data_IF_472105173358
#
_entry.id   IF_472105173358
#
_cell.length_a   1.000
_cell.length_b   1.000
_cell.length_c   1.000
_cell.angle_alpha   90.00
_cell.angle_beta   90.00
_cell.angle_gamma   90.00
#
_symmetry.space_group_name_H-M   'P 1'
#
loop_
_entity.id
_entity.type
_entity.pdbx_description
1 polymer ?
#
# COMPACT_ATOMS: atom_id res chain seq x y z
N UNK A 1 -13.97 -37.18 -40.57
CA UNK A 1 -12.65 -36.83 -41.25
C UNK A 1 -12.10 -35.73 -40.65
N UNK A 2 -11.17 -35.58 -40.13
CA UNK A 2 -10.54 -34.16 -39.23
C UNK A 2 -10.32 -33.22 -40.58
N UNK A 3 -10.91 -32.15 -40.16
CA UNK A 3 -10.50 -30.61 -41.20
C UNK A 3 -9.70 -30.47 -41.22
N UNK A 4 -9.05 -30.93 -42.71
CA UNK A 4 -7.52 -29.91 -42.98
C UNK A 4 -7.35 -28.40 -42.52
N UNK A 5 -6.97 -28.28 -41.71
CA UNK A 5 -6.76 -26.53 -41.10
C UNK A 5 -5.43 -26.04 -42.73
N UNK A 6 -5.44 -25.99 -43.28
CA UNK A 6 -4.68 -24.88 -44.05
C UNK A 6 -4.44 -23.47 -44.01
N UNK A 7 -2.98 -23.38 -43.81
CA UNK A 7 -3.06 -21.54 -43.61
C UNK A 7 -3.16 -20.96 -44.72
N UNK A 8 -3.81 -19.41 -45.20
CA UNK A 8 -4.57 -18.44 -45.77
C UNK A 8 -3.25 -18.66 -46.67
N UNK A 9 -2.03 -18.58 -46.34
CA UNK A 9 -0.46 -18.49 -47.19
C UNK A 9 -0.59 -19.86 -47.79
N UNK A 10 -0.45 -20.90 -47.55
CA UNK A 10 -0.66 -22.46 -48.17
C UNK A 10 -1.46 -22.47 -49.16
N UNK A 11 -2.36 -22.04 -49.01
CA UNK A 11 -3.84 -22.05 -49.85
C UNK A 11 -3.30 -21.01 -51.07
N UNK A 12 -2.60 -20.16 -50.80
CA UNK A 12 -2.06 -18.81 -52.07
C UNK A 12 -1.00 -19.47 -52.67
N UNK A 13 -0.07 -20.09 -51.83
CA UNK A 13 1.15 -20.64 -52.90
C UNK A 13 0.72 -22.05 -53.75
N UNK A 14 -0.30 -22.76 -52.97
CA UNK A 14 -0.91 -23.72 -54.23
C UNK A 14 -1.46 -23.40 -55.45
N UNK A 15 -2.61 -22.03 -54.77
CA UNK A 15 -3.31 -21.54 -56.13
C UNK A 15 -2.32 -21.03 -57.14
N UNK A 16 -1.09 -20.60 -56.42
CA UNK A 16 0.08 -19.46 -57.51
C UNK A 16 0.59 -20.88 -58.26
N UNK A 17 0.97 -21.68 -57.31
CA UNK A 17 1.82 -23.03 -58.59
C UNK A 17 0.98 -24.10 -59.36
N UNK A 18 -0.24 -24.26 -59.18
CA UNK A 18 -1.08 -24.54 -59.95
C UNK A 18 -1.29 -23.84 -61.31
N UNK A 19 -1.67 -22.20 -60.95
CA UNK A 19 -1.23 -21.08 -62.00
C UNK A 19 -0.22 -21.79 -62.96
N UNK A 20 0.35 -21.48 -62.09
CA UNK A 20 2.28 -21.89 -63.27
C UNK A 20 2.50 -23.26 -64.30
N UNK A 21 1.84 -23.76 -63.84
CA UNK A 21 2.02 -25.25 -64.24
C UNK A 21 0.98 -25.05 -65.96
N UNK A 22 0.11 -24.21 -65.90
CA UNK A 22 -0.60 -23.24 -67.05
C UNK A 22 -1.49 -24.68 -67.74
N UNK A 23 -1.79 -25.75 -66.71
CA UNK A 23 -2.46 -26.42 -67.62
C UNK A 23 -4.31 -26.35 -67.12
N UNK A 24 -4.76 -24.82 -66.11
CA UNK A 24 -5.77 -24.37 -65.84
C UNK A 24 -6.28 -23.04 -66.28
N UNK A 25 -7.23 -22.71 -66.73
CA UNK A 25 -7.35 -21.11 -66.71
C UNK A 25 -8.02 -20.73 -65.84
N UNK A 26 -7.66 -19.00 -65.94
CA UNK A 26 -7.65 -18.24 -64.35
C UNK A 26 -9.71 -19.02 -63.88
N UNK A 27 -10.32 -19.36 -64.54
CA UNK A 27 -11.87 -19.60 -64.60
C UNK A 27 -11.81 -20.75 -63.93
N UNK A 28 -11.41 -21.74 -64.15
CA UNK A 28 -11.02 -22.88 -63.32
C UNK A 28 -10.77 -23.12 -62.29
N UNK A 29 -8.94 -22.69 -62.42
CA UNK A 29 -8.54 -22.85 -61.07
C UNK A 29 -9.34 -21.67 -59.70
N UNK A 30 -10.23 -20.63 -60.36
CA UNK A 30 -10.70 -19.62 -59.47
C UNK A 30 -11.83 -20.62 -58.91
N UNK A 31 -12.17 -21.46 -59.77
CA UNK A 31 -13.71 -22.46 -59.29
C UNK A 31 -12.78 -23.52 -58.62
N UNK A 32 -12.02 -23.98 -58.32
CA UNK A 32 -11.22 -24.70 -57.34
C UNK A 32 -11.09 -24.92 -56.64
N UNK A 33 -10.14 -23.69 -56.44
CA UNK A 33 -10.27 -22.90 -54.83
C UNK A 33 -11.21 -22.07 -54.37
N UNK A 34 -12.27 -22.25 -55.20
CA UNK A 34 -13.62 -21.26 -54.33
C UNK A 34 -13.42 -19.71 -54.20
N UNK A 35 -12.50 -19.01 -55.41
CA UNK A 35 -12.47 -17.52 -55.14
C UNK A 35 -13.10 -17.36 -56.32
N UNK A 36 -12.95 -15.73 -55.99
CA UNK A 36 -13.74 -15.16 -57.37
C UNK A 36 -12.16 -14.89 -58.46
N UNK A 37 -12.74 -14.94 -59.61
CA UNK A 37 -11.48 -14.43 -60.62
C UNK A 37 -10.71 -13.32 -60.50
N UNK A 38 -11.28 -12.03 -60.12
CA UNK A 38 -10.86 -10.72 -59.25
C UNK A 38 -9.62 -11.48 -58.21
N UNK A 39 -9.74 -12.34 -57.30
CA UNK A 39 -8.85 -12.28 -56.15
C UNK A 39 -7.77 -13.33 -57.07
N UNK A 40 -8.19 -14.48 -58.14
CA UNK A 40 -7.34 -14.84 -58.40
C UNK A 40 -5.76 -13.89 -59.25
N UNK A 41 -6.76 -13.17 -59.89
CA UNK A 41 -5.79 -11.79 -60.55
C UNK A 41 -5.06 -11.36 -59.76
N UNK A 42 -5.69 -11.01 -58.37
CA UNK A 42 -4.66 -10.13 -57.74
C UNK A 42 -3.66 -10.81 -57.32
N UNK A 43 -3.61 -11.87 -56.08
CA UNK A 43 -2.74 -13.11 -56.09
C UNK A 43 -1.99 -13.63 -57.34
N UNK A 44 -2.51 -13.68 -58.35
CA UNK A 44 -0.81 -13.73 -59.47
C UNK A 44 -0.31 -12.22 -59.69
N UNK A 45 -1.11 -11.11 -59.74
CA UNK A 45 -0.24 -10.01 -59.68
C UNK A 45 0.70 -9.86 -58.39
N UNK A 46 0.44 -9.80 -57.35
CA UNK A 46 1.16 -10.04 -56.14
C UNK A 46 2.13 -10.74 -56.42
N UNK A 47 2.06 -12.14 -57.10
CA UNK A 47 3.38 -12.58 -56.80
C UNK A 47 4.23 -12.54 -58.01
N UNK A 48 3.93 -11.89 -59.01
CA UNK A 48 4.69 -11.65 -60.15
C UNK A 48 5.40 -9.55 -59.62
N UNK A 49 4.74 -8.88 -58.81
CA UNK A 49 5.81 -7.97 -58.76
C UNK A 49 6.39 -8.64 -57.16
N UNK A 50 6.42 -9.44 -56.36
CA UNK A 50 7.32 -9.73 -55.12
C UNK A 50 7.06 -11.19 -54.80
N UNK A 51 7.18 -11.85 -55.18
CA UNK A 51 7.46 -13.56 -55.01
C UNK A 51 6.41 -13.61 -54.09
N UNK A 52 6.86 -15.29 -53.72
CA UNK A 52 6.28 -15.68 -52.47
C UNK A 52 5.95 -14.34 -51.37
N UNK A 53 6.67 -14.00 -50.78
CA UNK A 53 6.72 -12.73 -50.22
C UNK A 53 5.56 -11.76 -50.61
N UNK A 54 4.92 -11.50 -51.67
CA UNK A 54 3.95 -10.55 -51.39
C UNK A 54 2.75 -11.40 -51.29
N UNK A 55 2.63 -12.92 -51.02
CA UNK A 55 0.99 -13.52 -50.84
C UNK A 55 0.62 -13.56 -49.74
N UNK A 56 1.81 -12.69 -48.56
CA UNK A 56 1.13 -12.44 -47.05
C UNK A 56 0.26 -11.11 -47.08
N UNK A 57 -0.67 -11.38 -46.04
CA UNK A 57 -1.61 -9.99 -46.46
C UNK A 57 -0.85 -8.40 -45.51
N UNK A 58 -1.21 -7.89 -46.42
CA UNK A 58 -0.67 -6.80 -46.50
C UNK A 58 -1.17 -6.11 -44.91
N UNK A 59 -0.74 -4.98 -44.25
CA UNK A 59 -1.25 -4.08 -43.32
C UNK A 59 -2.27 -3.42 -43.80
N UNK A 60 -3.22 -3.88 -42.85
CA UNK A 60 -5.15 -2.93 -43.06
C UNK A 60 -5.24 -1.62 -42.64
N UNK A 61 -3.94 -1.25 -41.70
CA UNK A 61 -3.74 0.00 -40.70
C UNK A 61 -3.89 0.99 -41.25
N UNK A 62 -4.80 1.81 -41.20
CA UNK A 62 -4.67 3.64 -42.36
C UNK A 62 -3.15 3.95 -42.12
N UNK A 63 -2.60 4.61 -43.39
CA UNK A 63 -1.40 5.63 -43.68
C UNK A 63 -0.97 6.61 -42.83
N UNK A 64 -2.48 7.09 -42.22
CA UNK A 64 -2.41 8.16 -41.44
C UNK A 64 -3.22 8.00 -40.37
N UNK A 65 -2.65 7.65 -39.01
CA UNK A 65 -3.57 7.87 -37.69
C UNK A 65 -3.20 9.19 -36.76
N UNK A 66 -4.04 10.36 -36.60
CA UNK A 66 -3.57 10.89 -36.32
C UNK A 66 -3.97 11.46 -35.02
N UNK A 67 -4.42 10.13 -34.29
CA UNK A 67 -4.62 9.92 -32.85
C UNK A 67 -3.01 9.24 -32.21
N UNK A 68 -2.00 8.54 -33.29
CA UNK A 68 -0.92 7.88 -32.90
C UNK A 68 0.04 8.78 -31.95
N UNK A 69 0.35 8.25 -30.72
CA UNK A 69 1.08 8.50 -30.06
C UNK A 69 2.19 9.02 -30.67
N UNK A 70 3.00 9.92 -30.31
CA UNK A 70 4.34 10.64 -30.91
C UNK A 70 5.64 9.33 -30.28
N UNK A 71 6.62 9.43 -31.08
CA UNK A 71 7.30 8.56 -30.88
C UNK A 71 8.05 9.42 -29.10
N UNK A 72 8.70 10.75 -29.06
CA UNK A 72 8.92 11.23 -27.78
C UNK A 72 7.81 11.00 -27.11
N UNK A 73 6.83 10.87 -26.83
CA UNK A 73 5.31 10.53 -25.89
C UNK A 73 5.82 9.27 -25.83
N UNK A 74 6.32 8.25 -26.75
CA UNK A 74 5.80 6.97 -26.79
C UNK A 74 7.11 6.18 -25.17
N UNK A 75 8.32 7.02 -25.92
CA UNK A 75 9.44 7.01 -25.55
C UNK A 75 9.58 7.64 -23.79
N UNK A 76 9.29 8.80 -23.55
CA UNK A 76 8.76 9.48 -21.97
C UNK A 76 8.14 8.54 -21.19
N UNK A 77 6.93 7.80 -21.88
CA UNK A 77 6.11 6.38 -20.81
C UNK A 77 6.60 5.34 -20.67
N UNK A 78 7.72 4.94 -21.68
CA UNK A 78 8.35 3.70 -21.58
C UNK A 78 9.65 4.09 -20.68
N UNK A 79 10.20 4.94 -20.56
CA UNK A 79 11.35 5.63 -19.73
C UNK A 79 10.82 5.32 -18.29
N UNK A 80 10.09 6.04 -17.76
CA UNK A 80 9.53 6.07 -17.00
C UNK A 80 8.83 4.88 -16.06
N UNK A 81 8.00 3.72 -16.73
CA UNK A 81 8.00 2.47 -16.52
C UNK A 81 9.43 1.55 -16.47
N UNK A 82 10.29 1.89 -16.62
CA UNK A 82 11.44 1.16 -16.74
C UNK A 82 12.00 1.75 -15.45
N UNK A 83 11.95 2.94 -15.10
CA UNK A 83 12.18 3.61 -13.29
C UNK A 83 11.32 3.33 -12.91
N UNK A 84 10.53 3.08 -12.68
CA UNK A 84 9.51 2.96 -11.72
C UNK A 84 8.60 1.06 -12.65
N UNK A 85 8.87 0.66 -12.05
CA UNK A 85 8.65 -0.85 -13.09
C UNK A 85 7.42 -1.63 -12.00
N UNK A 86 6.78 -0.96 -10.95
CA UNK A 86 5.22 -0.98 -10.65
C UNK A 86 4.04 0.13 -10.42
N UNK A 87 4.80 1.08 -11.18
CA UNK A 87 3.76 1.56 -11.48
C UNK A 87 3.04 1.72 -12.41
N UNK A 88 1.33 1.83 -12.47
CA UNK A 88 0.70 2.07 -13.42
C UNK A 88 0.85 2.63 -14.50
N UNK A 89 0.08 3.18 -15.58
CA UNK A 89 -0.15 4.01 -16.63
C UNK A 89 -0.62 5.27 -16.13
N UNK A 90 -1.41 5.09 -15.04
CA UNK A 90 -2.18 6.04 -14.46
C UNK A 90 -1.23 7.23 -13.73
N UNK A 91 -0.79 6.96 -12.93
CA UNK A 91 0.70 6.90 -11.91
C UNK A 91 1.79 7.93 -12.54
N UNK A 92 2.08 7.05 -14.00
CA UNK A 92 3.35 7.21 -14.62
C UNK A 92 2.40 8.91 -15.57
N UNK A 93 1.64 9.26 -15.70
CA UNK A 93 1.13 9.75 -16.07
C UNK A 93 1.22 11.19 -15.60
N UNK A 94 -0.08 10.75 -14.34
CA UNK A 94 0.45 12.41 -13.06
C UNK A 94 1.98 12.20 -12.79
N UNK A 95 2.96 11.74 -12.74
CA UNK A 95 4.15 11.46 -12.27
C UNK A 95 5.06 12.55 -13.28
N UNK A 96 4.73 12.41 -14.51
CA UNK A 96 5.29 13.12 -15.99
C UNK A 96 4.82 14.26 -16.06
N UNK A 97 3.18 14.38 -15.69
CA UNK A 97 2.29 15.45 -16.28
C UNK A 97 3.52 16.86 -15.46
N UNK A 98 3.57 17.11 -14.43
CA UNK A 98 4.49 18.33 -13.73
C UNK A 98 6.11 18.18 -14.07
N UNK A 99 6.22 17.04 -14.64
CA UNK A 99 8.07 17.06 -15.43
C UNK A 99 7.73 17.90 -16.49
N UNK A 100 6.85 17.70 -17.40
CA UNK A 100 6.93 18.24 -18.85
C UNK A 100 5.61 19.08 -18.80
N UNK A 101 5.46 20.46 -18.28
CA UNK A 101 4.07 21.19 -18.55
C UNK A 101 4.42 21.84 -20.21
N UNK A 102 2.69 21.62 -20.23
CA UNK A 102 2.39 21.55 -21.87
C UNK A 102 2.42 20.75 -22.82
N UNK A 103 3.06 19.35 -22.41
CA UNK A 103 3.21 18.02 -22.84
C UNK A 103 1.78 17.52 -22.82
N UNK A 104 0.97 17.25 -24.65
CA UNK A 104 -0.36 16.06 -24.34
C UNK A 104 0.15 14.76 -24.17
N UNK A 105 -0.57 14.67 -23.12
CA UNK A 105 -0.51 13.12 -22.60
C UNK A 105 -1.59 12.78 -23.49
N UNK A 106 -1.40 10.96 -23.55
CA UNK A 106 -2.56 10.41 -24.15
C UNK A 106 -3.47 9.73 -22.72
N UNK A 107 -4.82 9.26 -22.90
CA UNK A 107 -5.44 8.60 -21.86
C UNK A 107 -4.32 7.44 -20.97
N UNK A 108 -5.27 7.29 -20.14
CA UNK A 108 -4.30 5.89 -19.37
C UNK A 108 -4.64 4.58 -19.99
N UNK A 109 -5.72 4.66 -20.87
CA UNK A 109 -5.81 3.39 -21.85
C UNK A 109 -4.94 3.16 -22.80
N UNK A 110 -4.28 4.07 -23.35
CA UNK A 110 -3.42 4.66 -24.82
C UNK A 110 -2.35 3.82 -23.99
N UNK A 111 -2.31 5.00 -22.73
CA UNK A 111 -0.82 4.62 -22.11
C UNK A 111 -0.26 2.73 -21.62
N UNK A 112 -1.69 2.74 -21.23
CA UNK A 112 -1.32 0.92 -21.03
C UNK A 112 -1.15 0.05 -22.39
N UNK A 113 -2.32 0.55 -23.26
CA UNK A 113 -2.05 -0.27 -24.45
C UNK A 113 -0.52 -0.37 -24.43
N UNK A 114 0.00 0.96 -25.03
CA UNK A 114 1.34 1.10 -25.47
C UNK A 114 2.40 0.49 -24.40
N UNK A 115 2.27 0.70 -23.10
CA UNK A 115 3.10 -0.55 -22.21
C UNK A 115 2.88 -1.79 -22.56
N UNK A 116 1.86 -2.29 -22.65
CA UNK A 116 1.32 -3.62 -23.31
C UNK A 116 2.00 -4.40 -24.75
N UNK A 117 1.82 -3.36 -25.12
CA UNK A 117 2.31 -3.90 -27.01
C UNK A 117 3.94 -3.62 -27.13
N UNK A 118 4.64 -2.84 -26.16
CA UNK A 118 6.50 -3.10 -25.62
C UNK A 118 6.68 -3.73 -24.81
N UNK A 119 5.67 -4.85 -24.10
CA UNK A 119 6.24 -5.76 -23.88
C UNK A 119 6.57 -5.71 -21.87
N UNK A 120 6.23 -4.29 -21.41
CA UNK A 120 6.42 -3.51 -20.24
C UNK A 120 5.55 -4.16 -19.08
N UNK A 121 4.31 -4.79 -19.71
CA UNK A 121 3.13 -5.26 -18.82
C UNK A 121 3.27 -6.86 -18.30
N UNK A 122 3.64 -7.08 -16.95
CA UNK A 122 3.10 -8.65 -16.83
C UNK A 122 1.78 -9.08 -16.66
N UNK A 123 1.19 -9.80 -17.79
CA UNK A 123 -0.09 -10.68 -17.15
C UNK A 123 0.00 -11.41 -16.12
N UNK A 124 -1.16 -10.34 -15.23
CA UNK A 124 -1.29 -11.18 -14.16
C UNK A 124 -2.93 -11.95 -14.30
N UNK A 125 -3.00 -13.17 -13.75
CA UNK A 125 -4.23 -14.21 -13.51
C UNK A 125 -5.41 -12.80 -12.91
N UNK A 126 -6.47 -12.50 -13.74
CA UNK A 126 -7.28 -12.21 -12.75
C UNK A 126 -7.84 -13.19 -11.77
N UNK A 127 -7.65 -12.22 -10.49
CA UNK A 127 -8.42 -12.79 -9.18
C UNK A 127 -9.96 -12.36 -9.07
N UNK A 128 -10.87 -13.06 -8.97
CA UNK A 128 -12.03 -12.31 -8.54
C UNK A 128 -11.62 -11.41 -7.46
N UNK A 129 -12.10 -10.33 -7.72
CA UNK A 129 -12.36 -9.37 -6.76
C UNK A 129 -13.54 -9.74 -5.61
N UNK A 130 -13.36 -10.14 -4.51
CA UNK A 130 -14.82 -10.26 -3.25
C UNK A 130 -14.60 -8.51 -3.26
N UNK A 131 -15.88 -7.82 -3.49
CA UNK A 131 -16.01 -6.50 -2.87
C UNK A 131 -16.97 -6.82 -1.71
N UNK A 132 -16.55 -6.49 -0.52
CA UNK A 132 -16.64 -6.36 0.93
C UNK A 132 -17.66 -5.58 1.28
N UNK A 133 -19.09 -5.55 1.48
CA UNK A 133 -19.82 -4.53 1.71
C UNK A 133 -19.26 -3.71 2.77
N UNK A 134 -19.18 -2.48 3.09
CA UNK A 134 -18.52 -1.24 3.50
C UNK A 134 -18.46 -1.31 4.89
N UNK A 135 -17.10 -1.22 5.39
CA UNK A 135 -16.69 -0.88 6.33
C UNK A 135 -16.23 0.69 5.97
N UNK A 136 -17.19 1.12 6.85
CA UNK A 136 -16.94 3.24 7.12
C UNK A 136 -15.14 3.35 7.28
N UNK A 137 -14.50 3.82 6.30
CA UNK A 137 -13.11 3.86 6.65
C UNK A 137 -13.31 5.25 7.81
N UNK A 138 -11.94 5.06 8.94
CA UNK A 138 -11.95 6.28 9.78
C UNK A 138 -11.55 7.31 8.96
N UNK A 139 -12.57 8.47 8.81
CA UNK A 139 -12.54 9.66 8.31
C UNK A 139 -12.00 11.06 9.28
N UNK A 140 -10.62 11.15 8.96
CA UNK A 140 -9.41 12.08 9.15
C UNK A 140 -9.64 13.37 8.47
N UNK A 141 -10.05 14.13 9.06
CA UNK A 141 -10.32 16.32 8.60
C UNK A 141 -8.87 16.61 8.10
N UNK A 142 -7.59 16.18 8.79
CA UNK A 142 -6.36 16.86 8.54
C UNK A 142 -5.26 16.10 9.19
N UNK A 143 -4.02 16.26 8.67
CA UNK A 143 -2.43 15.51 9.07
C UNK A 143 -2.48 15.51 10.43
N UNK A 144 -1.86 14.43 10.77
CA UNK A 144 -1.91 13.65 12.39
C UNK A 144 -3.16 13.49 13.26
N UNK A 145 -4.14 13.58 12.42
CA UNK A 145 -5.59 13.55 13.17
C UNK A 145 -5.61 12.20 13.55
N UNK A 146 -4.61 10.93 12.82
CA UNK A 146 -4.57 9.76 12.91
C UNK A 146 -3.26 9.09 12.27
N UNK A 147 -2.49 8.83 13.04
CA UNK A 147 -1.42 7.53 12.41
C UNK A 147 -2.03 5.87 12.97
N UNK A 148 -1.50 5.47 11.90
CA UNK A 148 -1.20 4.17 12.06
C UNK A 148 0.01 3.75 12.32
N UNK A 149 0.23 2.92 12.62
CA UNK A 149 1.52 1.92 13.18
C UNK A 149 1.23 0.46 12.94
N UNK A 150 2.32 -0.42 12.16
CA UNK A 150 2.04 -1.75 12.21
C UNK A 150 3.16 -2.21 11.75
N UNK A 151 3.40 -3.16 12.05
CA UNK A 151 4.96 -4.76 11.65
C UNK A 151 4.20 -4.82 10.37
N UNK A 152 5.20 -5.13 9.30
CA UNK A 152 4.78 -5.79 7.99
C UNK A 152 5.06 -7.07 8.08
N UNK A 153 5.13 -8.07 9.07
CA UNK A 153 5.62 -9.03 9.34
C UNK A 153 7.45 -9.10 8.68
N UNK A 154 7.59 -10.39 9.52
CA UNK A 154 9.14 -10.71 9.16
C UNK A 154 9.62 -11.41 7.58
N UNK A 155 10.84 -11.13 7.35
CA UNK A 155 11.55 -11.90 6.26
C UNK A 155 13.11 -11.81 6.83
N UNK A 156 14.41 -12.48 5.86
CA UNK A 156 15.49 -12.62 6.16
C UNK A 156 16.44 -11.24 5.27
N UNK A 157 17.19 -10.79 5.74
CA UNK A 157 17.88 -10.42 4.96
C UNK A 157 18.84 -11.94 4.58
N UNK A 158 20.21 -11.13 3.66
CA UNK A 158 20.98 -12.50 2.79
C UNK A 158 21.58 -12.97 3.73
N UNK A 159 22.23 -12.04 4.91
CA UNK A 159 22.89 -12.95 6.39
C UNK A 159 22.28 -13.76 7.22
N UNK A 160 20.69 -13.72 6.73
CA UNK A 160 20.16 -14.87 7.73
C UNK A 160 19.69 -14.30 8.61
N UNK A 161 19.57 -12.84 8.77
CA UNK A 161 18.91 -12.34 10.31
C UNK A 161 17.77 -11.89 9.97
N UNK A 162 16.79 -12.12 10.72
CA UNK A 162 15.14 -11.78 10.81
C UNK A 162 15.14 -10.39 11.03
N UNK A 163 14.60 -9.79 9.91
CA UNK A 163 14.28 -7.92 9.49
C UNK A 163 12.63 -8.02 9.93
N UNK A 164 12.35 -7.13 11.23
CA UNK A 164 10.44 -6.41 11.21
C UNK A 164 10.66 -5.26 11.37
N UNK A 165 10.10 -5.15 10.00
CA UNK A 165 10.03 -3.70 9.74
C UNK A 165 8.67 -3.11 10.10
N UNK A 166 8.95 -2.48 11.06
CA UNK A 166 7.78 -1.29 11.69
C UNK A 166 7.67 0.34 10.84
N UNK A 167 6.32 0.23 10.57
CA UNK A 167 6.03 1.68 9.25
C UNK A 167 4.93 2.16 10.48
N UNK A 168 5.34 3.10 10.29
CA UNK A 168 4.36 4.28 11.13
C UNK A 168 3.84 5.59 9.65
N UNK A 169 2.57 5.18 9.48
CA UNK A 169 1.96 6.63 8.70
C UNK A 169 0.83 7.62 9.10
N UNK A 170 0.92 8.81 8.51
CA UNK A 170 -0.58 9.36 8.59
C UNK A 170 -1.47 8.89 7.74
N UNK A 171 -2.85 8.81 8.26
CA UNK A 171 -4.08 8.19 7.80
C UNK A 171 -4.21 8.98 6.73
N UNK A 172 -4.38 10.50 7.01
CA UNK A 172 -4.98 11.10 5.79
C UNK A 172 -4.37 11.70 4.82
N UNK A 173 -2.68 12.30 4.62
CA UNK A 173 -2.10 12.55 4.12
C UNK A 173 -1.69 11.24 3.17
N UNK A 174 -1.70 10.17 3.70
CA UNK A 174 -0.73 8.41 3.54
C UNK A 174 0.82 9.04 3.92
N UNK A 175 1.14 9.77 4.26
CA UNK A 175 2.95 10.07 4.29
C UNK A 175 3.39 9.13 5.30
N UNK A 176 4.15 8.48 4.53
CA UNK A 176 5.07 7.62 5.53
C UNK A 176 6.28 7.97 6.37
N UNK A 177 6.06 8.61 7.84
CA UNK A 177 6.43 9.00 8.52
C UNK A 177 8.36 8.17 9.02
N UNK A 178 7.76 6.89 9.01
CA UNK A 178 8.89 5.95 9.30
C UNK A 178 8.41 4.50 8.71
N UNK A 179 9.55 3.82 8.33
CA UNK A 179 10.08 2.89 8.40
C UNK A 179 11.35 2.40 8.39
N UNK A 180 11.14 1.31 9.88
CA UNK A 180 12.57 0.87 10.42
C UNK A 180 12.30 -0.43 10.46
N UNK A 181 13.49 -0.99 9.56
CA UNK A 181 13.81 -2.62 10.28
C UNK A 181 14.12 -2.78 11.97
N UNK A 182 13.90 -3.44 12.33
CA UNK A 182 14.38 -4.19 13.58
C UNK A 182 14.36 -5.69 13.90
N UNK A 183 15.21 -6.24 14.59
CA UNK A 183 15.88 -7.42 15.28
C UNK A 183 14.26 -8.23 15.64
N UNK A 184 13.31 -7.50 16.42
CA UNK A 184 12.74 -8.31 17.03
C UNK A 184 11.10 -6.72 17.06
N UNK A 185 10.10 -7.59 17.59
CA UNK A 185 8.85 -6.64 17.98
C UNK A 185 8.71 -6.46 19.18
N UNK A 186 9.51 -6.12 20.13
CA UNK A 186 9.60 -5.87 21.32
C UNK A 186 9.30 -4.39 21.64
N UNK A 187 9.00 -4.10 22.84
CA UNK A 187 8.61 -2.53 23.05
C UNK A 187 9.73 -1.79 23.33
N UNK A 188 11.05 -2.53 23.68
CA UNK A 188 12.27 -1.75 23.83
C UNK A 188 12.90 -1.14 22.48
N UNK A 189 12.81 -1.52 21.46
CA UNK A 189 13.06 -1.23 20.22
C UNK A 189 12.48 -0.47 19.48
N UNK A 190 10.93 -0.29 19.79
CA UNK A 190 10.15 0.58 19.26
C UNK A 190 9.56 1.94 19.56
N UNK A 191 10.13 2.34 21.07
CA UNK A 191 9.92 3.30 21.91
C UNK A 191 10.83 3.99 21.21
N UNK A 192 12.03 4.25 20.87
CA UNK A 192 13.23 5.06 20.59
C UNK A 192 12.45 5.45 19.04
N UNK A 193 12.21 4.82 18.22
CA UNK A 193 11.66 5.41 16.93
C UNK A 193 10.31 5.58 17.17
N UNK A 194 9.67 6.10 17.97
CA UNK A 194 8.25 6.86 18.50
C UNK A 194 9.06 8.19 19.23
N UNK A 195 9.79 8.35 20.05
CA UNK A 195 10.28 9.47 20.20
C UNK A 195 11.14 10.05 19.24
N UNK A 196 11.73 9.58 18.39
CA UNK A 196 12.59 10.24 17.41
C UNK A 196 11.48 10.67 16.22
N UNK A 197 10.11 9.97 16.06
CA UNK A 197 9.06 10.48 14.92
C UNK A 197 8.57 11.91 15.86
N UNK A 198 8.12 11.45 17.07
CA UNK A 198 7.91 12.65 17.59
C UNK A 198 8.39 13.91 17.77
N UNK A 199 9.71 14.24 17.84
CA UNK A 199 10.78 15.06 18.13
C UNK A 199 10.58 15.69 15.88
N UNK A 200 10.35 14.90 15.49
CA UNK A 200 10.41 15.39 13.92
C UNK A 200 9.21 15.75 13.65
N UNK A 201 8.08 15.25 13.80
CA UNK A 201 7.00 15.34 13.28
C UNK A 201 5.71 16.21 14.44
N UNK A 202 6.69 15.88 15.62
CA UNK A 202 5.22 16.57 16.96
C UNK A 202 4.10 15.46 17.04
N UNK A 203 3.57 15.35 18.00
CA UNK A 203 2.45 14.55 18.52
C UNK A 203 1.23 14.57 17.24
N UNK A 204 0.97 13.41 17.00
CA UNK A 204 -0.91 12.94 16.65
C UNK A 204 -1.81 13.22 17.67
N UNK A 205 -2.83 13.54 17.40
CA UNK A 205 -3.91 13.21 18.07
C UNK A 205 -4.14 12.02 18.84
N UNK A 206 -3.93 11.03 17.52
CA UNK A 206 -3.80 9.71 17.92
C UNK A 206 -3.20 8.67 17.20
N UNK A 207 -3.24 7.18 17.79
CA UNK A 207 -2.29 6.29 16.97
C UNK A 207 -3.27 4.97 16.81
N UNK A 208 -3.60 4.39 15.89
CA UNK A 208 -3.78 3.12 15.53
C UNK A 208 -3.15 2.15 15.27
N UNK A 209 -3.28 0.72 16.00
CA UNK A 209 -2.21 -0.22 15.73
C UNK A 209 -3.19 -1.64 15.59
N UNK A 210 -2.27 -2.25 15.44
CA UNK A 210 -2.90 -3.85 15.43
C UNK A 210 -3.29 -4.03 17.04
N UNK A 211 -3.72 -5.53 17.79
CA UNK A 211 -3.95 -6.28 19.12
C UNK A 211 -2.23 -6.66 19.22
N UNK A 212 -1.38 -6.70 18.57
CA UNK A 212 -0.38 -7.36 18.07
C UNK A 212 0.89 -6.72 19.55
N UNK A 213 1.54 -7.49 19.80
CA UNK A 213 2.81 -6.70 21.15
C UNK A 213 3.76 -5.88 19.72
N UNK A 214 4.49 -4.64 20.49
CA UNK A 214 4.14 -4.48 21.67
C UNK A 214 2.88 -3.61 22.26
N UNK A 215 1.79 -3.45 21.01
CA UNK A 215 0.90 -2.45 20.83
C UNK A 215 -0.24 -2.70 21.52
N UNK A 216 -0.48 -4.12 21.96
CA UNK A 216 -1.36 -4.65 23.11
C UNK A 216 -0.60 -5.57 23.93
N UNK A 217 -1.64 -5.61 25.51
CA UNK A 217 -0.79 -6.63 26.15
C UNK A 217 -2.14 -7.68 26.77
N UNK A 218 -2.28 -8.59 27.55
CA UNK A 218 -3.39 -9.13 28.36
C UNK A 218 -3.88 -8.87 29.41
N UNK A 219 -3.00 -7.60 29.93
CA UNK A 219 -3.56 -6.72 30.80
C UNK A 219 -5.03 -6.25 30.78
N UNK A 220 -5.59 -5.46 32.10
CA UNK A 220 -6.77 -4.72 31.78
C UNK A 220 -6.49 -3.71 31.19
N UNK A 221 -7.27 -3.21 29.58
CA UNK A 221 -7.54 -2.63 28.99
C UNK A 221 -6.05 -2.82 27.86
N UNK A 222 -5.52 -3.89 28.06
CA UNK A 222 -4.74 -4.47 26.94
C UNK A 222 -3.57 -3.06 26.95
N UNK A 223 -2.90 -2.61 28.13
CA UNK A 223 -2.28 -1.49 28.16
C UNK A 223 -0.55 -1.65 28.05
N UNK A 224 -0.11 -1.59 27.22
CA UNK A 224 1.20 -1.84 27.44
C UNK A 224 1.98 -0.30 28.03
N UNK A 225 3.49 -0.48 28.01
CA UNK A 225 4.04 0.36 28.74
C UNK A 225 4.29 1.71 27.24
N UNK A 226 4.23 1.36 26.25
CA UNK A 226 4.51 2.00 24.87
C UNK A 226 2.88 2.80 25.25
N UNK A 227 1.29 2.25 24.97
CA UNK A 227 0.34 2.64 25.34
C UNK A 227 0.45 3.84 26.23
N UNK A 228 1.09 3.72 27.88
CA UNK A 228 0.91 4.55 28.83
C UNK A 228 1.46 5.71 28.49
N UNK A 229 2.99 5.24 27.69
CA UNK A 229 3.48 6.89 27.28
C UNK A 229 2.93 7.74 26.68
N UNK A 230 2.28 6.93 24.92
CA UNK A 230 1.19 7.71 24.34
C UNK A 230 -0.06 8.15 25.04
N UNK A 231 -0.86 7.96 26.20
CA UNK A 231 -1.61 8.70 26.92
C UNK A 231 -0.99 9.54 27.92
N UNK A 232 -0.12 9.42 28.25
CA UNK A 232 0.58 10.65 29.42
C UNK A 232 1.27 11.78 28.34
N UNK A 233 1.22 11.64 26.45
CA UNK A 233 1.51 12.44 26.16
C UNK A 233 0.37 13.31 25.25
N UNK A 234 -0.68 12.80 26.16
CA UNK A 234 -1.95 13.13 25.57
C UNK A 234 -2.46 12.19 23.90
N UNK A 235 -2.06 11.76 23.54
CA UNK A 235 -2.07 10.53 22.31
C UNK A 235 -3.32 9.83 22.36
N UNK A 236 -4.40 9.60 22.06
CA UNK A 236 -5.44 8.31 22.11
C UNK A 236 -4.97 7.13 21.14
N UNK A 237 -5.14 6.17 22.23
CA UNK A 237 -4.70 4.36 21.08
C UNK A 237 -5.88 4.26 21.04
N UNK A 238 -5.66 3.81 19.26
CA UNK A 238 -6.68 3.54 19.19
C UNK A 238 -6.47 1.69 18.45
N UNK A 239 -7.55 0.64 18.67
CA UNK A 239 -6.84 -0.52 18.52
C UNK A 239 -7.84 -1.15 17.58
N UNK A 240 -7.97 -1.74 16.10
CA UNK A 240 -8.85 -2.42 15.35
C UNK A 240 -9.43 -3.13 16.16
N UNK A 241 -10.39 -3.49 15.76
CA UNK A 241 -11.88 -4.18 16.29
C UNK A 241 -11.31 -5.36 15.94
N UNK A 242 -11.43 -6.71 16.58
CA UNK A 242 -11.00 -8.26 16.25
C UNK A 242 -11.86 -8.20 14.98
N UNK A 243 -11.19 -9.01 13.82
CA UNK A 243 -12.29 -9.11 12.79
C UNK A 243 -12.47 -8.76 11.83
N UNK A 244 -11.57 -7.28 12.08
CA UNK A 244 -12.00 -5.54 11.26
C UNK A 244 -10.42 -5.44 10.45
N UNK A 245 -9.99 -6.25 9.78
CA UNK A 245 -8.82 -5.85 9.22
C UNK A 245 -9.09 -4.86 8.15
N UNK A 246 -10.14 -4.41 7.02
CA UNK A 246 -10.17 -3.54 6.41
C UNK A 246 -9.99 -2.12 7.52
N UNK A 247 -9.94 -2.21 8.53
CA UNK A 247 -9.59 -0.61 9.34
C UNK A 247 -8.31 -0.33 8.89
N UNK A 248 -7.39 -1.30 8.73
CA UNK A 248 -5.89 -1.04 8.46
C UNK A 248 -6.16 -0.95 6.64
N UNK A 249 -6.62 -1.13 5.73
CA UNK A 249 -6.55 -1.27 4.60
C UNK A 249 -5.89 -0.58 3.55
N UNK A 250 -5.49 1.02 4.03
CA UNK A 250 -4.82 1.53 3.49
C UNK A 250 -3.10 1.59 4.08
N UNK A 251 -3.18 1.06 5.12
CA UNK A 251 -1.35 0.69 5.54
C UNK A 251 -1.31 -0.97 5.32
N UNK A 252 -2.31 -1.75 4.66
CA UNK A 252 -1.84 -3.25 3.91
C UNK A 252 -1.45 -2.65 2.48
N UNK A 253 -1.90 -1.98 1.98
CA UNK A 253 -1.87 -1.53 0.54
C UNK A 253 -0.58 -1.17 0.84
N UNK A 254 0.09 0.20 1.78
CA UNK A 254 1.24 0.78 1.18
C UNK A 254 2.18 -0.59 2.08
N UNK A 255 1.84 -1.62 2.79
CA UNK A 255 2.82 -2.76 2.99
C UNK A 255 3.06 -3.79 1.55
N UNK A 256 2.23 -3.79 0.76
CA UNK A 256 2.02 -4.49 -0.23
C UNK A 256 3.24 -3.96 -1.48
N UNK A 257 3.22 -2.95 -1.37
CA UNK A 257 4.15 -1.51 -2.30
C UNK A 257 5.52 -1.79 -1.53
N UNK A 258 5.80 -1.76 -0.45
CA UNK A 258 6.85 -1.87 0.21
C UNK A 258 7.76 -3.16 0.13
N UNK A 259 6.74 -4.94 0.15
CA UNK A 259 7.32 -5.68 -0.73
C UNK A 259 7.82 -5.45 -1.82
N UNK A 260 7.00 -5.35 -2.74
CA UNK A 260 7.35 -5.44 -3.96
C UNK A 260 8.81 -4.52 -4.35
N UNK A 261 8.98 -3.49 -3.76
CA UNK A 261 9.54 -2.23 -4.07
C UNK A 261 10.81 -2.37 -2.88
N UNK A 262 11.05 -2.76 -2.18
CA UNK A 262 12.00 -2.62 -0.96
C UNK A 262 12.54 -3.93 -0.10
N UNK A 263 11.42 -4.81 -0.11
CA UNK A 263 11.66 -6.08 0.65
C UNK A 263 12.18 -7.10 -0.35
N UNK A 264 11.62 -7.12 -1.70
CA UNK A 264 12.23 -8.50 -2.93
C UNK A 264 12.98 -7.58 -3.92
N UNK A 265 14.33 -7.71 -3.96
CA UNK A 265 14.79 -8.85 -2.92
C UNK A 265 15.12 -8.03 -1.87
N UNK A 266 15.62 -9.09 -0.76
CA UNK A 266 15.53 -8.55 0.55
C UNK A 266 18.08 -8.20 0.25
N UNK A 267 18.08 -7.30 1.05
CA UNK A 267 19.49 -6.94 1.19
C UNK A 267 20.48 -7.76 1.78
N UNK A 268 21.70 -7.52 1.77
CA UNK A 268 22.12 -8.80 2.46
C UNK A 268 22.48 -8.57 3.64
N UNK A 269 22.44 -7.23 4.40
CA UNK A 269 22.37 -6.76 5.65
C UNK A 269 21.53 -5.93 6.32
N UNK A 270 20.97 -5.86 7.75
CA UNK A 270 19.88 -5.19 8.26
C UNK A 270 20.35 -3.44 7.69
N UNK A 271 22.15 -3.00 8.36
CA UNK A 271 22.17 -1.57 7.55
C UNK A 271 21.94 -1.34 5.80
N UNK A 272 22.14 -2.54 5.22
CA UNK A 272 22.12 -2.14 4.02
C UNK A 272 20.40 -2.33 3.43
N UNK A 273 19.30 -2.91 4.31
CA UNK A 273 18.37 -3.01 4.00
C UNK A 273 17.72 -2.04 4.75
N UNK A 274 18.23 -1.01 6.01
CA UNK A 274 17.63 0.24 6.35
C UNK A 274 17.42 1.34 5.32
N UNK A 275 18.88 1.34 4.58
CA UNK A 275 19.07 2.22 3.60
C UNK A 275 17.90 2.37 2.49
N UNK A 276 17.64 1.53 1.98
CA UNK A 276 16.61 0.69 0.78
C UNK A 276 15.08 1.48 1.78
N UNK A 277 14.84 1.24 2.99
CA UNK A 277 13.30 1.40 3.30
C UNK A 277 13.60 3.39 3.57
N UNK A 278 14.89 3.29 3.47
CA UNK A 278 14.74 4.96 3.73
C UNK A 278 14.34 5.55 2.09
N UNK A 279 14.96 5.37 1.11
CA UNK A 279 14.81 5.59 0.08
C UNK A 279 13.71 5.06 -0.54
N UNK A 280 12.82 3.85 -0.19
CA UNK A 280 11.66 3.91 -0.22
C UNK A 280 10.64 4.63 0.53
N UNK A 281 11.20 5.45 1.68
CA UNK A 281 9.67 5.90 2.45
C UNK A 281 10.09 7.46 1.95
N UNK A 282 11.27 8.30 1.03
CA UNK A 282 11.41 9.32 0.59
C UNK A 282 10.55 9.26 -0.93
N UNK A 283 10.87 8.03 -1.96
CA UNK A 283 10.51 8.44 -2.84
C UNK A 283 9.02 8.08 -2.92
N UNK A 284 8.13 7.24 -1.57
CA UNK A 284 6.64 7.10 -1.48
C UNK A 284 6.18 8.58 -1.43
N UNK A 285 7.12 9.26 -0.45
CA UNK A 285 6.47 10.90 0.36
C UNK A 285 6.36 11.64 -0.79
N UNK A 286 7.33 11.90 -1.49
CA UNK A 286 7.86 12.90 -2.98
C UNK A 286 7.85 12.59 -4.01
N UNK A 287 7.42 11.58 -4.34
CA UNK A 287 7.94 11.22 -6.09
C UNK A 287 6.76 10.18 -6.60
N UNK A 288 6.24 9.47 -5.63
CA UNK A 288 4.88 8.87 -6.18
C UNK A 288 3.74 8.89 -6.23
N UNK A 289 2.94 9.08 -7.27
CA UNK A 289 1.66 9.40 -7.00
C UNK A 289 0.37 9.04 -6.43
N UNK A 290 -0.60 9.44 -5.46
CA UNK A 290 -1.19 8.52 -5.32
C UNK A 290 -2.79 8.87 -5.66
N UNK A 291 -3.77 7.71 -5.76
CA UNK A 291 -4.96 7.83 -6.46
C UNK A 291 -6.03 8.45 -5.85
N UNK A 292 -5.29 7.87 -4.05
CA UNK A 292 -6.77 8.10 -3.46
C UNK A 292 -6.43 10.25 -2.78
N UNK A 293 -5.28 10.18 -3.26
CA UNK A 293 -5.04 12.08 -3.41
C UNK A 293 -4.76 12.81 -4.40
N UNK A 294 -5.54 12.07 -5.00
CA UNK A 294 -5.94 12.53 -6.71
C UNK A 294 -4.68 12.81 -7.63
N UNK A 295 -3.63 11.95 -7.43
CA UNK A 295 -2.36 12.20 -8.05
C UNK A 295 -1.65 12.77 -7.39
N UNK A 296 -1.47 13.35 -6.39
CA UNK A 296 -0.71 14.25 -5.35
C UNK A 296 0.27 13.11 -4.64
N UNK A 297 1.25 13.25 -4.30
CA UNK A 297 2.69 12.97 -3.67
C UNK A 297 1.98 13.51 -2.01
N UNK A 298 2.35 12.11 -1.13
CA UNK A 298 1.94 12.36 0.09
C UNK A 298 2.45 13.92 0.72
N UNK A 299 3.33 14.15 0.43
CA UNK A 299 5.00 15.10 0.92
C UNK A 299 4.18 16.44 0.36
N UNK A 300 3.10 16.57 -0.70
CA UNK A 300 2.62 17.68 -0.99
C UNK A 300 2.06 18.65 -0.15
N UNK A 301 1.21 17.35 0.87
CA UNK A 301 -0.02 17.35 1.44
C UNK A 301 0.15 17.33 3.04
N UNK A 302 1.02 16.31 3.90
CA UNK A 302 1.54 16.93 4.86
C UNK A 302 2.08 17.75 5.56
N UNK A 303 2.07 17.88 6.61
CA UNK A 303 2.97 19.30 7.53
C UNK A 303 2.93 18.97 8.95
N UNK A 304 4.04 18.91 9.57
CA UNK A 304 3.98 18.74 10.75
C UNK A 304 3.03 18.94 12.06
N UNK A 305 2.63 18.37 13.04
CA UNK A 305 2.01 18.81 13.96
C UNK A 305 2.27 19.85 14.78
N UNK A 306 0.86 20.89 15.08
CA UNK A 306 1.93 21.76 16.20
C UNK A 306 1.81 21.11 17.64
N UNK A 307 1.78 20.13 17.54
CA UNK A 307 1.91 19.73 19.09
C UNK A 307 3.23 19.24 19.09
N UNK A 308 4.50 20.39 19.57
CA UNK A 308 5.38 19.83 19.95
C UNK A 308 6.04 18.75 20.67
N UNK A 309 6.97 18.19 20.56
CA UNK A 309 7.25 17.15 21.71
C UNK A 309 8.32 17.76 21.93
N UNK A 310 8.97 17.80 23.39
CA UNK A 310 9.97 18.28 23.71
C UNK A 310 11.24 17.53 24.67
N UNK A 311 10.23 15.94 25.00
CA UNK A 311 10.78 15.09 25.29
C UNK A 311 11.15 14.34 26.58
N UNK A 312 10.43 15.15 27.23
CA UNK A 312 9.66 15.31 28.63
C UNK A 312 7.81 14.96 28.81
N UNK A 313 7.55 14.28 29.44
CA UNK A 313 6.18 13.99 30.08
C UNK A 313 5.16 15.30 30.81
N UNK A 314 4.49 15.73 29.60
CA UNK A 314 3.52 17.35 30.77
C UNK A 314 3.04 16.76 32.45
N UNK A 315 3.00 17.32 32.75
CA UNK A 315 2.83 17.44 34.38
C UNK A 315 1.35 16.80 33.99
N UNK A 316 0.23 16.11 35.00
CA UNK A 316 -0.87 15.59 35.28
C UNK A 316 -1.08 15.79 35.95
N UNK A 317 -2.51 16.45 36.27
CA UNK A 317 -3.14 16.53 37.92
C UNK A 317 -4.45 16.02 37.55
N UNK A 318 -4.97 15.02 38.69
CA UNK A 318 -6.55 14.76 38.60
C UNK A 318 -7.42 15.59 39.31
N UNK A 319 -8.25 15.85 38.96
CA UNK A 319 -9.64 17.01 39.65
C UNK A 319 -9.46 16.36 41.26
N UNK A 320 -9.63 17.50 42.16
CA UNK A 320 -9.33 17.62 43.47
C UNK A 320 -10.12 16.13 44.14
N UNK A 321 -11.22 16.31 43.28
CA UNK A 321 -12.76 15.28 43.67
C UNK A 321 -12.16 14.03 43.51
N UNK A 322 -11.24 13.65 43.10
CA UNK A 322 -10.46 12.18 42.43
C UNK A 322 -9.13 11.69 43.75
N UNK A 323 -9.91 10.24 44.19
CA UNK A 323 -8.45 9.75 44.87
C UNK A 323 -7.82 9.28 44.12
N UNK A 324 -6.27 9.78 44.07
CA UNK A 324 -5.48 9.92 43.33
C UNK A 324 -4.61 8.38 44.44
N UNK A 325 -4.37 7.42 43.67
CA UNK A 325 -3.43 6.34 44.07
C UNK A 325 -2.29 6.19 43.43
N UNK A 326 -1.05 5.80 43.61
CA UNK A 326 0.17 5.70 43.12
C UNK A 326 0.22 4.20 43.14
N UNK A 327 0.84 3.60 41.65
CA UNK A 327 0.99 2.59 41.24
C UNK A 327 2.55 1.69 41.97
N UNK A 328 2.24 0.43 42.46
CA UNK A 328 3.41 0.16 42.88
C UNK A 328 3.96 -0.76 41.85
N UNK A 329 5.49 -1.01 42.20
CA UNK A 329 6.39 -2.38 41.81
C UNK A 329 5.74 -3.42 40.71
N UNK A 330 4.64 -3.73 41.77
CA UNK A 330 3.95 -5.21 41.10
C UNK A 330 2.53 -4.49 40.77
N UNK A 331 2.47 -3.52 39.87
CA UNK A 331 1.61 -2.99 38.77
C UNK A 331 0.11 -2.63 39.79
N UNK A 332 0.03 -2.46 41.33
CA UNK A 332 -1.30 -2.61 42.16
C UNK A 332 -1.34 -1.33 42.79
N UNK A 333 -2.46 -1.24 43.46
CA UNK A 333 -2.09 -0.21 44.10
C UNK A 333 -3.44 -0.10 45.00
N UNK A 334 -3.35 0.46 46.46
CA UNK A 334 -4.27 0.57 48.27
C UNK A 334 -5.24 1.30 48.09
N UNK A 335 -6.56 0.19 47.66
CA UNK A 335 -7.56 1.00 48.17
C UNK A 335 -8.45 0.43 49.56
N UNK A 336 -8.89 1.33 49.97
CA UNK A 336 -9.41 1.01 51.48
C UNK A 336 -8.23 0.22 52.24
N UNK A 337 -8.47 -1.30 52.81
CA UNK A 337 -7.93 -2.46 53.26
C UNK A 337 -7.59 -3.30 52.39
N UNK A 338 -7.63 -3.07 50.91
CA UNK A 338 -7.29 -4.43 49.62
C UNK A 338 -6.04 -3.90 49.13
N UNK A 339 -5.54 -4.32 48.19
CA UNK A 339 -4.67 -4.17 47.17
C UNK A 339 -4.84 -4.86 46.05
N UNK A 340 -5.10 -3.96 45.11
CA UNK A 340 -5.77 -4.48 44.15
C UNK A 340 -5.24 -4.21 42.90
N UNK A 341 -4.54 -5.29 41.98
CA UNK A 341 -4.06 -5.43 40.67
C UNK A 341 -4.88 -4.54 39.00
N UNK A 342 -4.01 -3.34 39.05
CA UNK A 342 -4.43 -2.69 37.87
C UNK A 342 -3.79 -3.09 36.36
N UNK A 343 -2.69 -2.56 36.61
CA UNK A 343 -1.31 -3.21 35.65
C UNK A 343 0.03 -2.95 35.46
N UNK A 344 0.78 -3.85 34.73
CA UNK A 344 1.98 -3.74 35.17
C UNK A 344 2.73 -2.50 34.62
N UNK A 345 1.84 -1.79 33.11
CA UNK A 345 2.04 -1.24 32.20
C UNK A 345 2.08 0.58 32.76
N UNK A 346 1.50 0.54 33.76
CA UNK A 346 1.45 1.77 34.83
C UNK A 346 1.73 1.78 36.52
N UNK A 347 3.02 1.28 36.60
CA UNK A 347 4.31 0.97 37.74
C UNK A 347 4.74 2.23 37.89
N UNK A 348 4.95 2.99 38.73
CA UNK A 348 5.14 4.50 39.22
C UNK A 348 4.29 5.20 38.38
N UNK A 349 3.55 5.24 38.12
CA UNK A 349 2.36 6.41 38.02
C UNK A 349 1.26 6.07 38.43
N UNK A 350 0.66 7.20 38.72
CA UNK A 350 -0.57 7.49 39.43
C UNK A 350 -1.71 7.00 38.50
N UNK A 351 -3.14 6.64 39.14
CA UNK A 351 -4.51 6.80 38.54
C UNK A 351 -5.29 7.43 39.48
N UNK A 352 -5.87 7.71 38.99
CA UNK A 352 -7.52 8.62 39.99
C UNK A 352 -8.86 7.87 40.14
N UNK A 353 -8.94 7.70 40.96
CA UNK A 353 -10.70 6.81 41.49
C UNK A 353 -12.07 7.96 41.28
N UNK A 354 -13.29 8.15 41.27
CA UNK A 354 -14.12 8.65 40.76
C UNK A 354 -15.11 7.84 41.13
N UNK A 355 -15.75 8.44 42.58
CA UNK A 355 -17.05 7.17 42.77
C UNK A 355 -18.01 8.17 41.97
N UNK A 356 -18.76 7.19 41.00
CA UNK A 356 -19.64 7.27 40.40
C UNK A 356 -21.40 6.46 41.30
N UNK A 357 -21.10 6.08 41.82
CA UNK A 357 -22.89 5.45 42.36
C UNK A 357 -22.17 5.24 43.93
N UNK A 358 -22.68 4.79 44.58
CA UNK A 358 -22.19 4.03 46.38
C UNK A 358 -21.78 2.94 45.84
N UNK A 359 -20.64 2.81 46.35
CA UNK A 359 -19.33 1.68 46.28
C UNK A 359 -19.34 1.47 44.96
N UNK A 360 -19.19 1.93 43.79
CA UNK A 360 -19.18 1.80 42.39
C UNK A 360 -17.62 3.36 42.14
N UNK A 361 -16.88 2.57 41.96
CA UNK A 361 -15.63 3.57 40.96
C UNK A 361 -15.07 3.16 39.62
N UNK A 362 -15.22 4.39 39.32
CA UNK A 362 -14.37 4.65 38.28
C UNK A 362 -13.04 4.50 38.19
N UNK A 363 -11.67 4.39 37.39
CA UNK A 363 -10.56 4.19 37.48
C UNK A 363 -10.11 4.61 36.46
N UNK A 364 -9.40 6.06 36.15
CA UNK A 364 -8.82 6.69 35.17
C UNK A 364 -7.33 6.88 35.04
N UNK A 365 -6.39 6.47 34.29
CA UNK A 365 -5.45 6.77 33.79
C UNK A 365 -5.09 7.86 33.17
N UNK A 366 -5.14 9.19 33.40
CA UNK A 366 -4.75 10.45 33.00
C UNK A 366 -6.45 10.74 32.77
N UNK A 367 -6.67 10.84 31.06
CA UNK A 367 -7.58 11.40 30.63
C UNK A 367 -9.30 10.01 30.32
N UNK A 368 -8.25 8.44 30.90
CA UNK A 368 -8.77 7.45 29.96
C UNK A 368 -9.32 6.85 31.17
N UNK A 369 -11.13 6.20 30.79
CA UNK A 369 -11.57 5.19 32.16
C UNK A 369 -10.28 3.94 31.45
N UNK A 370 -10.01 3.19 32.49
CA UNK A 370 -8.99 2.11 32.80
C UNK A 370 -10.01 1.01 33.17
N UNK A 371 -11.06 1.44 34.00
CA UNK A 371 -11.24 -0.08 34.71
C UNK A 371 -12.84 0.93 35.72
N UNK A 372 -13.47 0.22 35.99
CA UNK A 372 -14.38 0.18 36.99
C UNK A 372 -14.31 -0.65 38.20
N UNK A 373 -14.27 -0.27 39.31
CA UNK A 373 -14.39 -1.36 40.98
C UNK A 373 -15.63 -1.31 41.85
N UNK A 374 -15.90 -2.40 41.70
CA UNK A 374 -17.05 -2.18 42.50
C UNK A 374 -16.97 -2.70 44.03
N UNK A 375 -16.76 -1.97 45.45
CA UNK A 375 -16.29 -1.86 47.06
C UNK A 375 -16.93 -3.32 47.32
N UNK A 376 -18.09 -4.03 46.95
CA UNK A 376 -18.52 -5.12 47.41
C UNK A 376 -18.07 -6.51 46.81
N UNK A 377 -17.36 -6.58 45.84
CA UNK A 377 -16.32 -7.78 45.57
C UNK A 377 -14.88 -7.48 45.59
N UNK A 378 -14.67 -6.30 45.47
CA UNK A 378 -12.95 -5.57 45.47
C UNK A 378 -12.58 -6.07 43.61
N UNK A 379 -13.56 -6.17 42.85
CA UNK A 379 -12.91 -6.66 41.52
C UNK A 379 -13.04 -5.72 40.56
N UNK A 380 -11.74 -5.21 40.07
CA UNK A 380 -11.62 -4.27 38.97
C UNK A 380 -12.02 -4.81 37.32
N UNK A 381 -13.26 -4.04 36.86
CA UNK A 381 -13.53 -4.88 35.53
C UNK A 381 -13.48 -3.92 34.49
N UNK A 382 -12.79 -3.91 33.28
CA UNK A 382 -12.32 -3.39 32.03
C UNK A 382 -13.51 -3.16 31.15
#
# INVERSE_FOLDING_TARGET
MPWLETAPMEERERFIRDWQLSLYTMTELSARYDVSRKTGYKWRARFDEGGRHALGDRSRAPHQCPHRISEETAYLICDARRQHPTWGPDKLLDWLEPRHPGHAWPAVSTAGDLLARKGLVKKRRRRRAYTHPGVVPATTTRPNDLWTADFKGQFRTGDGIYCYPLTVADLHTRYLLGCQGLLSTNGAGVRPIFDRLFRTYGLPRAIRTDNGVPFATVAIHGLSALNVWWLRLGIQHQRIQPAHPQQNGAHERMHKTLNAEAIRPARSRLVTQQRTFNRFRDEYNHERPHQSLHGRTPGSLYRPSSRTYTGELPPFEYPGHFIVKRVTNAGTFRFKKRVLFVANGLIHYTVGLEEVHDGIWSIYFCRVLIGRLDERDYIIRG
#
